data_IF_041804956906
#
_entry.id   IF_041804956906
#
_cell.length_a   1.000
_cell.length_b   1.000
_cell.length_c   1.000
_cell.angle_alpha   90.00
_cell.angle_beta   90.00
_cell.angle_gamma   90.00
#
_symmetry.space_group_name_H-M   'P 1'
#
loop_
_entity.id
_entity.type
_entity.pdbx_description
1 polymer ?
#
# COMPACT_ATOMS: atom_id res chain seq x y z
N UNK A 1 -64.72 30.74 -21.14
CA UNK A 1 -64.89 30.10 -22.60
C UNK A 1 -63.82 30.45 -23.69
N UNK A 2 -63.11 29.07 -24.37
CA UNK A 2 -62.20 28.86 -25.06
C UNK A 2 -61.51 29.95 -26.20
N UNK A 3 -60.35 30.61 -25.89
CA UNK A 3 -59.51 30.22 -27.45
C UNK A 3 -58.07 30.52 -27.70
N UNK A 4 -58.03 29.91 -28.37
CA UNK A 4 -56.20 29.33 -28.43
C UNK A 4 -55.30 31.07 -29.13
N UNK A 5 -54.15 31.15 -28.72
CA UNK A 5 -53.19 30.94 -29.80
C UNK A 5 -51.47 30.44 -29.74
N UNK A 6 -51.59 29.93 -30.54
CA UNK A 6 -49.98 28.59 -30.68
C UNK A 6 -49.09 29.85 -30.74
N UNK A 7 -47.98 29.65 -29.64
CA UNK A 7 -46.96 30.28 -30.71
C UNK A 7 -45.99 29.52 -30.51
N UNK A 8 -44.96 29.09 -31.75
CA UNK A 8 -44.01 27.89 -32.08
C UNK A 8 -42.82 28.18 -31.56
N UNK A 9 -42.44 27.23 -30.77
CA UNK A 9 -41.11 27.17 -30.22
C UNK A 9 -40.34 25.82 -31.24
N UNK A 10 -39.57 26.54 -32.21
CA UNK A 10 -38.97 25.54 -32.78
C UNK A 10 -37.44 25.62 -31.95
N UNK A 11 -37.96 23.91 -31.96
CA UNK A 11 -36.56 22.90 -31.12
C UNK A 11 -35.69 22.90 -32.24
N UNK A 12 -34.56 23.72 -31.62
CA UNK A 12 -32.85 23.54 -32.31
C UNK A 12 -32.65 22.04 -31.91
N UNK A 13 -32.49 20.82 -32.24
CA UNK A 13 -31.85 19.97 -32.21
C UNK A 13 -30.42 19.97 -31.78
N UNK A 14 -29.78 19.55 -30.76
CA UNK A 14 -28.13 19.59 -30.79
C UNK A 14 -27.52 18.58 -31.35
N UNK A 15 -26.48 18.33 -32.28
CA UNK A 15 -26.64 17.47 -33.29
C UNK A 15 -25.26 16.56 -32.20
N UNK A 16 -25.57 15.24 -32.87
CA UNK A 16 -24.95 13.93 -31.77
C UNK A 16 -23.47 14.26 -31.85
N UNK A 17 -23.13 14.83 -31.01
CA UNK A 17 -21.75 14.82 -30.59
C UNK A 17 -20.88 13.61 -30.62
N UNK A 18 -19.95 12.77 -30.76
CA UNK A 18 -18.84 11.91 -31.18
C UNK A 18 -18.70 11.43 -29.58
N UNK A 19 -19.01 10.50 -29.44
CA UNK A 19 -18.81 9.42 -27.85
C UNK A 19 -17.18 9.58 -28.04
N UNK A 20 -16.41 10.22 -27.32
CA UNK A 20 -15.08 9.68 -27.12
C UNK A 20 -15.12 8.60 -26.46
N UNK A 21 -14.51 7.63 -27.45
CA UNK A 21 -14.29 6.31 -26.67
C UNK A 21 -12.67 6.51 -25.78
N UNK A 22 -12.99 6.78 -24.52
CA UNK A 22 -11.65 7.09 -23.32
C UNK A 22 -10.86 6.15 -23.88
N UNK A 23 -9.51 6.54 -24.10
CA UNK A 23 -8.70 5.54 -24.16
C UNK A 23 -8.09 5.05 -23.09
N UNK A 24 -8.67 3.57 -23.21
CA UNK A 24 -8.28 2.29 -21.88
C UNK A 24 -7.04 3.12 -21.45
N UNK A 25 -6.58 3.30 -20.79
CA UNK A 25 -4.58 3.23 -21.03
C UNK A 25 -4.38 2.01 -20.45
N UNK A 26 -3.07 1.79 -20.64
CA UNK A 26 -2.93 0.32 -20.99
C UNK A 26 -2.68 0.25 -18.92
N UNK A 27 -3.16 -0.97 -18.47
CA UNK A 27 -3.14 -1.70 -17.40
C UNK A 27 -1.31 -1.42 -17.05
N UNK A 28 -1.22 -0.49 -16.59
CA UNK A 28 0.16 -0.39 -15.99
C UNK A 28 0.29 -1.51 -15.30
N UNK A 29 1.58 -2.15 -15.69
CA UNK A 29 2.22 -2.94 -14.72
C UNK A 29 2.67 -2.41 -12.96
N UNK A 30 1.88 -2.76 -12.61
CA UNK A 30 2.65 -1.99 -11.13
C UNK A 30 2.91 -2.39 -10.33
N UNK A 31 3.72 -3.45 -10.77
CA UNK A 31 4.73 -4.43 -10.46
C UNK A 31 6.27 -4.12 -10.58
N UNK A 32 6.53 -2.77 -11.64
CA UNK A 32 7.94 -2.66 -12.12
C UNK A 32 7.91 -0.85 -11.32
N UNK A 33 6.90 0.09 -11.45
CA UNK A 33 7.41 1.21 -10.95
C UNK A 33 7.84 1.08 -9.14
N UNK A 34 8.42 1.96 -8.81
CA UNK A 34 8.87 2.46 -7.47
C UNK A 34 7.65 2.54 -6.78
N UNK A 35 8.08 1.82 -5.85
CA UNK A 35 6.75 1.76 -4.72
C UNK A 35 6.03 3.46 -4.03
N UNK A 36 5.25 3.59 -3.97
CA UNK A 36 4.95 4.70 -3.28
C UNK A 36 4.44 4.47 -1.89
N UNK A 37 4.23 5.51 -1.14
CA UNK A 37 3.71 5.24 0.14
C UNK A 37 2.21 4.71 0.35
N UNK A 38 1.89 5.58 -0.87
CA UNK A 38 -0.25 5.06 -0.78
C UNK A 38 -0.07 3.67 -1.26
N UNK A 39 0.79 3.33 -2.04
CA UNK A 39 0.47 1.88 -1.83
C UNK A 39 1.15 1.10 -1.30
N UNK A 40 2.04 0.91 -0.60
CA UNK A 40 2.23 0.54 0.56
C UNK A 40 1.49 0.74 1.69
N UNK A 41 1.06 1.47 2.20
CA UNK A 41 0.00 1.51 3.11
C UNK A 41 -1.62 1.11 2.84
N UNK A 42 -1.86 1.34 1.66
CA UNK A 42 -3.07 0.31 0.59
C UNK A 42 -3.10 -1.60 1.57
N UNK A 43 -1.85 -1.78 0.70
CA UNK A 43 -1.40 -3.04 1.02
C UNK A 43 -1.28 -3.59 2.46
N UNK A 44 -0.77 -2.76 2.99
CA UNK A 44 -0.37 -3.22 5.22
C UNK A 44 -2.02 -3.14 5.53
N UNK A 45 -2.86 -1.94 5.44
CA UNK A 45 -4.32 -1.71 5.87
C UNK A 45 -5.26 -3.34 5.29
N UNK A 46 -4.86 -3.92 3.98
CA UNK A 46 -5.59 -4.79 3.29
C UNK A 46 -5.44 -5.85 4.26
N UNK A 47 -4.17 -6.12 4.97
CA UNK A 47 -3.71 -7.32 5.68
C UNK A 47 -4.82 -7.68 6.98
N UNK A 48 -5.10 -8.78 7.55
CA UNK A 48 -6.08 -9.03 8.64
C UNK A 48 -5.71 -8.36 9.92
N UNK A 49 -6.50 -8.05 10.55
CA UNK A 49 -6.61 -7.67 11.76
C UNK A 49 -5.27 -5.68 12.20
N UNK A 50 -5.21 -5.20 11.06
CA UNK A 50 -4.52 -4.12 10.57
C UNK A 50 -5.07 -3.30 10.57
N UNK A 51 -4.76 -2.04 11.85
CA UNK A 51 -5.09 -0.69 11.71
C UNK A 51 -4.01 0.06 11.56
N UNK A 52 -3.95 1.41 11.45
CA UNK A 52 -3.42 2.30 11.10
C UNK A 52 -3.46 3.57 12.73
N UNK A 53 -2.26 3.74 13.29
CA UNK A 53 -2.57 4.68 14.58
C UNK A 53 -1.56 5.72 14.58
N UNK A 54 -1.34 6.55 14.79
CA UNK A 54 -0.99 7.44 14.95
C UNK A 54 0.57 7.13 16.10
N UNK A 55 1.48 7.47 15.38
CA UNK A 55 2.90 6.89 16.82
C UNK A 55 3.53 8.29 17.16
N UNK A 56 3.70 8.85 18.14
CA UNK A 56 4.43 10.52 18.17
C UNK A 56 4.30 10.84 16.83
N UNK A 57 5.37 11.37 16.10
CA UNK A 57 5.23 11.67 15.01
C UNK A 57 5.30 10.70 13.58
N UNK A 58 5.00 9.76 13.83
CA UNK A 58 5.31 8.45 12.67
C UNK A 58 3.60 7.99 12.80
N UNK A 59 3.27 7.40 11.56
CA UNK A 59 2.34 6.74 11.11
C UNK A 59 2.83 5.43 11.86
N UNK A 60 1.66 4.24 12.47
CA UNK A 60 2.19 3.18 13.04
C UNK A 60 0.92 1.79 12.20
N UNK A 61 1.06 0.86 11.53
CA UNK A 61 1.03 0.08 11.22
C UNK A 61 0.90 -0.96 12.83
N UNK A 62 -0.30 -1.78 13.01
CA UNK A 62 -0.43 -2.42 14.01
C UNK A 62 -1.33 -3.85 13.48
N UNK A 63 -0.98 -5.05 13.91
CA UNK A 63 -1.83 -6.21 13.88
C UNK A 63 -1.89 -6.83 15.42
N UNK A 64 -3.08 -6.78 15.48
CA UNK A 64 -3.58 -7.31 16.58
C UNK A 64 -2.80 -6.11 17.91
N UNK A 65 -2.92 -5.03 17.77
CA UNK A 65 -2.22 -4.01 18.44
C UNK A 65 -0.82 -4.07 18.72
N UNK A 66 0.21 -4.83 18.21
CA UNK A 66 1.43 -4.71 17.66
C UNK A 66 1.99 -4.48 16.80
N UNK A 67 3.21 -3.23 16.78
CA UNK A 67 3.38 -2.49 15.40
C UNK A 67 4.30 -3.38 15.01
N UNK A 68 4.20 -3.43 13.83
CA UNK A 68 5.13 -4.22 12.98
C UNK A 68 5.32 -3.17 11.22
N UNK A 69 5.10 -2.12 11.20
CA UNK A 69 5.49 -0.81 10.27
C UNK A 69 5.50 0.15 10.83
N UNK A 70 6.43 0.94 10.61
CA UNK A 70 6.44 2.33 10.67
C UNK A 70 6.97 3.21 9.61
N UNK A 71 6.15 4.20 10.09
CA UNK A 71 6.23 5.58 8.64
C UNK A 71 6.86 6.86 9.38
N UNK A 72 8.02 7.39 8.78
CA UNK A 72 8.87 8.61 9.16
C UNK A 72 7.23 9.52 8.19
N UNK A 73 7.17 11.07 8.74
CA UNK A 73 6.45 12.13 8.39
C UNK A 73 6.98 12.27 6.22
N UNK A 74 8.67 12.33 6.52
CA UNK A 74 9.14 12.44 4.93
C UNK A 74 8.63 11.31 3.84
N UNK A 75 7.62 10.20 4.76
CA UNK A 75 7.01 9.08 3.69
C UNK A 75 8.23 8.45 2.47
N UNK A 76 9.30 9.01 2.94
CA UNK A 76 10.98 8.22 1.74
C UNK A 76 10.82 6.78 2.30
N UNK A 77 11.05 6.71 3.86
CA UNK A 77 11.53 5.25 3.95
C UNK A 77 10.35 4.68 4.78
N UNK A 78 10.71 3.20 4.61
CA UNK A 78 9.69 2.16 5.67
C UNK A 78 10.26 1.79 6.94
N UNK A 79 10.23 1.76 7.52
CA UNK A 79 10.30 0.75 8.86
C UNK A 79 9.79 -0.36 9.17
N UNK A 80 10.40 -1.39 9.40
CA UNK A 80 9.42 -3.09 9.15
C UNK A 80 10.39 -3.92 10.07
N UNK A 81 9.61 -4.16 11.30
CA UNK A 81 9.93 -4.74 12.32
C UNK A 81 9.46 -6.67 12.23
N UNK A 82 10.77 -7.32 11.33
CA UNK A 82 11.10 -8.53 10.77
C UNK A 82 11.93 -9.16 11.95
N UNK A 83 11.91 -10.38 11.47
CA UNK A 83 12.99 -11.51 12.30
C UNK A 83 14.27 -11.26 12.32
N UNK A 84 14.55 -11.89 13.19
CA UNK A 84 16.19 -11.47 12.75
C UNK A 84 16.95 -12.37 11.55
N UNK A 85 16.10 -13.42 11.15
CA UNK A 85 16.94 -14.36 9.87
C UNK A 85 16.34 -13.79 8.96
N UNK A 86 14.48 -13.01 8.53
CA UNK A 86 14.22 -12.37 7.71
C UNK A 86 14.79 -11.09 7.12
N UNK A 87 15.89 -10.14 8.49
CA UNK A 87 16.10 -9.04 8.29
C UNK A 87 17.59 -9.72 7.50
N UNK A 88 18.42 -10.67 8.14
CA UNK A 88 19.92 -10.93 7.38
C UNK A 88 19.26 -11.61 5.73
N UNK A 89 18.23 -12.15 5.43
CA UNK A 89 17.76 -12.78 4.37
C UNK A 89 17.71 -11.06 2.90
N UNK A 90 17.04 -10.29 3.71
CA UNK A 90 16.34 -9.04 2.92
C UNK A 90 17.57 -8.44 2.86
N UNK A 91 18.50 -8.04 3.79
CA UNK A 91 20.00 -7.37 3.17
C UNK A 91 20.63 -7.83 2.01
N UNK A 92 20.68 -9.41 2.51
CA UNK A 92 21.30 -10.19 1.32
C UNK A 92 20.53 -9.46 -0.09
N UNK A 93 19.47 -10.11 -0.15
CA UNK A 93 18.86 -9.99 -1.12
C UNK A 93 18.34 -8.57 -2.19
N UNK A 94 18.40 -7.79 -1.43
CA UNK A 94 18.34 -6.10 -1.89
C UNK A 94 19.03 -4.67 -0.74
N UNK A 95 20.05 -4.98 -1.08
CA UNK A 95 21.27 -3.87 -0.42
C UNK A 95 21.21 -2.88 -1.39
N UNK A 96 20.63 -2.66 -2.34
CA UNK A 96 20.48 -1.34 -3.16
C UNK A 96 19.54 -0.25 -2.17
N UNK A 97 18.59 -1.38 -1.48
CA UNK A 97 17.33 0.04 -0.93
C UNK A 97 16.82 -0.42 0.72
N UNK A 98 17.64 -1.87 1.27
CA UNK A 98 17.50 -1.97 2.41
C UNK A 98 18.79 -2.06 3.41
N UNK A 99 18.09 -1.23 4.67
CA UNK A 99 19.24 -1.09 5.73
C UNK A 99 18.69 -1.23 6.96
N UNK A 100 19.92 -1.82 7.58
CA UNK A 100 19.16 -1.66 8.77
C UNK A 100 18.43 -0.92 9.88
N UNK A 101 17.76 -0.91 10.35
CA UNK A 101 17.38 -0.06 11.50
C UNK A 101 17.72 -0.21 12.70
N UNK A 102 18.46 0.99 13.57
CA UNK A 102 18.88 1.39 14.46
C UNK A 102 18.41 2.27 15.26
N UNK A 103 17.99 1.45 16.69
CA UNK A 103 17.26 2.44 18.14
C UNK A 103 18.53 2.32 18.42
N UNK A 104 19.35 3.27 18.88
CA UNK A 104 20.41 3.14 19.64
C UNK A 104 21.54 1.72 19.55
N UNK A 105 21.92 1.78 20.21
CA UNK A 105 23.08 0.05 19.62
C UNK A 105 21.95 -0.71 19.18
N UNK A 106 20.65 -1.13 19.18
CA UNK A 106 19.76 -2.32 19.07
C UNK A 106 19.52 -2.08 17.52
N UNK A 107 19.70 -3.13 16.72
CA UNK A 107 18.76 -3.08 15.68
C UNK A 107 17.49 -3.77 15.94
N UNK A 108 16.96 -2.56 15.32
CA UNK A 108 15.40 -3.11 15.74
C UNK A 108 14.60 -3.63 14.33
N UNK A 109 14.59 -3.34 13.25
CA UNK A 109 14.27 -3.91 11.95
C UNK A 109 15.27 -3.25 10.77
N UNK A 110 14.08 -3.13 9.64
CA UNK A 110 14.72 -3.01 8.52
C UNK A 110 14.30 -1.59 8.05
N UNK A 111 15.02 -0.33 7.13
CA UNK A 111 14.40 0.70 6.85
C UNK A 111 14.71 0.12 4.73
N UNK A 112 13.65 0.54 5.16
CA UNK A 112 13.41 0.39 3.43
C UNK A 112 13.37 1.96 2.86
N UNK A 113 14.09 2.18 1.54
CA UNK A 113 14.09 3.33 0.50
C UNK A 113 13.17 3.11 -0.74
N UNK A 114 11.66 3.66 -0.40
CA UNK A 114 10.22 3.50 -1.02
C UNK A 114 10.79 4.09 -2.72
N UNK A 115 11.40 4.90 -3.12
CA UNK A 115 12.44 5.50 -4.03
C UNK A 115 12.86 4.58 -4.94
N UNK A 116 13.69 3.37 -4.10
CA UNK A 116 14.02 2.50 -5.38
C UNK A 116 13.61 0.99 -4.89
N UNK A 117 12.60 0.80 -4.28
CA UNK A 117 12.07 -0.59 -3.77
C UNK A 117 10.84 -0.84 -5.00
N UNK A 118 11.22 -2.03 -5.39
CA UNK A 118 10.04 -2.41 -6.41
C UNK A 118 8.39 -2.81 -5.63
N UNK A 119 7.60 -2.77 -5.97
CA UNK A 119 6.14 -2.99 -5.00
C UNK A 119 5.89 -4.48 -4.87
N UNK A 120 6.98 -5.22 -5.16
CA UNK A 120 6.38 -6.85 -5.05
C UNK A 120 7.35 -7.05 -4.14
N UNK A 121 8.66 -6.46 -3.85
CA UNK A 121 9.39 -6.72 -2.73
C UNK A 121 8.98 -6.09 -1.11
N UNK A 122 8.07 -4.98 -1.51
CA UNK A 122 7.81 -4.03 -0.63
C UNK A 122 6.52 -4.83 -0.08
N UNK A 123 5.70 -5.50 -0.56
CA UNK A 123 4.99 -6.23 -0.25
C UNK A 123 5.71 -7.22 0.39
N UNK A 124 6.13 -8.33 0.07
CA UNK A 124 6.73 -9.06 0.62
C UNK A 124 7.53 -9.26 1.72
N UNK A 125 8.01 -7.57 2.21
CA UNK A 125 8.43 -7.41 3.58
C UNK A 125 7.46 -6.91 4.37
N UNK A 126 6.14 -6.12 4.18
CA UNK A 126 5.38 -6.08 4.72
C UNK A 126 4.72 -7.13 5.35
N UNK A 127 4.41 -8.15 4.16
CA UNK A 127 3.87 -9.25 4.54
C UNK A 127 4.43 -10.09 5.89
N UNK A 128 6.08 -10.46 5.49
CA UNK A 128 6.89 -10.72 6.64
C UNK A 128 6.71 -9.97 7.92
N UNK A 129 6.52 -8.66 7.98
CA UNK A 129 7.05 -8.00 9.39
C UNK A 129 5.22 -8.53 9.74
N UNK A 130 4.36 -8.57 9.21
CA UNK A 130 3.00 -8.73 9.53
C UNK A 130 2.84 -9.94 10.00
N UNK A 131 3.85 -11.07 9.57
CA UNK A 131 3.51 -12.44 9.79
C UNK A 131 4.34 -12.70 11.55
N UNK A 132 5.57 -11.75 11.34
CA UNK A 132 6.30 -11.89 12.61
C UNK A 132 5.36 -11.14 13.68
N UNK A 133 4.70 -10.26 13.57
CA UNK A 133 4.09 -9.87 14.61
C UNK A 133 2.41 -10.30 14.67
N UNK A 134 1.86 -11.10 13.71
CA UNK A 134 0.69 -11.85 14.16
C UNK A 134 0.55 -13.21 14.90
N UNK A 135 -0.64 -13.02 15.61
CA UNK A 135 -0.64 -14.33 16.30
C UNK A 135 -0.53 -15.77 15.61
N UNK A 136 -0.64 -17.17 16.05
CA UNK A 136 -0.69 -18.13 15.72
C UNK A 136 -2.20 -18.35 15.17
N UNK A 137 -3.44 -18.06 15.75
CA UNK A 137 -4.08 -18.40 15.73
C UNK A 137 -4.94 -17.70 14.81
N UNK A 138 -4.41 -16.06 14.08
CA UNK A 138 -4.88 -15.74 13.19
C UNK A 138 -4.17 -15.92 11.49
N UNK A 139 -2.81 -16.83 11.98
CA UNK A 139 -1.73 -17.37 11.13
C UNK A 139 -2.79 -18.73 10.09
N UNK A 140 -3.50 -19.40 11.62
CA UNK A 140 -4.32 -20.45 11.29
C UNK A 140 -5.58 -19.88 10.27
N UNK A 141 -5.95 -19.24 10.91
CA UNK A 141 -6.96 -18.41 10.27
C UNK A 141 -6.90 -17.89 8.35
N UNK A 142 -5.72 -17.52 8.22
CA UNK A 142 -5.10 -17.19 6.67
C UNK A 142 -3.81 -17.78 6.89
N UNK A 143 -4.41 -19.12 6.04
CA UNK A 143 -3.62 -20.17 5.56
C UNK A 143 -2.14 -19.22 4.36
N UNK A 144 -3.27 -18.73 3.27
CA UNK A 144 -2.70 -18.06 2.32
C UNK A 144 -1.45 -17.26 2.56
N UNK A 145 -1.64 -16.25 3.24
CA UNK A 145 -0.81 -15.17 4.25
C UNK A 145 0.27 -15.93 4.88
N UNK A 146 -0.15 -17.33 5.31
CA UNK A 146 1.12 -17.86 6.26
C UNK A 146 2.44 -18.25 5.10
N UNK A 147 1.57 -18.94 4.00
CA UNK A 147 2.30 -19.58 2.86
C UNK A 147 3.32 -18.75 2.08
N UNK A 148 4.11 -18.22 2.57
CA UNK A 148 5.04 -17.24 1.66
C UNK A 148 5.82 -18.03 0.88
N UNK A 149 5.56 -17.90 -0.61
CA UNK A 149 5.85 -18.16 -2.03
C UNK A 149 6.98 -18.34 -2.14
#
# INVERSE_FOLDING_TARGET
MTWSSRLSHSAVRPPLGCATKSPRLPRLDHSAMATSYQTARHYALSLPETTEAPHHHFGSFRVAGKIFVTIPPEATHLHLFVSETDREQALVLYPGFIEKLYWGDKVCGLRLLLAAAPAKAVNALILQAWRHKASKTLLKQHPTLQAGA
#
